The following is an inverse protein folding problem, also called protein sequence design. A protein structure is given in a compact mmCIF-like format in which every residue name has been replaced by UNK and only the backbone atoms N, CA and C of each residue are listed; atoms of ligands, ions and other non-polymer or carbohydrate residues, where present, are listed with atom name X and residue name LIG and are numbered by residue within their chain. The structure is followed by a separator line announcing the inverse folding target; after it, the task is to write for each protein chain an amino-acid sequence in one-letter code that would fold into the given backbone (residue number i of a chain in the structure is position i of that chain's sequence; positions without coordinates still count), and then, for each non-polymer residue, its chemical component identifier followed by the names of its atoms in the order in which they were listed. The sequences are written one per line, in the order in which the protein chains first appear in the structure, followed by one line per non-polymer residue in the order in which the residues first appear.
data_IF_133929686463
#
_entry.id   IF_133929686463
#
_cell.length_a   1.000
_cell.length_b   1.000
_cell.length_c   1.000
_cell.angle_alpha   90.00
_cell.angle_beta   90.00
_cell.angle_gamma   90.00
#
_symmetry.space_group_name_H-M   'P 1'
#
loop_
_entity.id
_entity.type
_entity.pdbx_description
1 polymer ?
#
# COMPACT_ATOMS: atom_id res chain seq x y z
N UNK A 1 45.14 16.29 -14.57
CA UNK A 1 45.70 17.61 -13.52
C UNK A 1 45.84 17.39 -12.15
N UNK A 2 47.03 17.27 -11.28
CA UNK A 2 46.86 16.93 -9.76
C UNK A 2 47.01 15.38 -9.54
N UNK A 3 48.19 15.22 -9.37
CA UNK A 3 49.43 15.00 -8.83
C UNK A 3 49.19 14.52 -7.13
N UNK A 4 50.07 13.28 -7.26
CA UNK A 4 50.73 13.05 -6.56
C UNK A 4 51.12 13.78 -5.11
N UNK A 5 51.23 12.93 -3.81
CA UNK A 5 52.38 13.17 -3.29
C UNK A 5 52.20 11.90 -2.21
N UNK A 6 53.40 10.95 -2.92
CA UNK A 6 53.84 9.79 -2.20
C UNK A 6 55.51 10.56 -1.77
N UNK A 7 55.49 10.94 -0.43
CA UNK A 7 56.77 10.89 0.05
C UNK A 7 56.88 10.44 1.42
N UNK A 8 57.85 9.16 1.90
CA UNK A 8 58.14 8.95 3.26
C UNK A 8 59.09 7.66 3.12
N UNK A 9 60.01 7.96 2.47
CA UNK A 9 61.26 6.79 2.93
C UNK A 9 61.69 7.30 4.14
N UNK A 10 61.64 6.35 4.99
CA UNK A 10 62.50 5.80 6.05
C UNK A 10 63.27 4.65 6.27
N UNK A 11 64.46 4.89 5.49
CA UNK A 11 65.15 3.93 5.98
C UNK A 11 66.63 4.39 6.98
N UNK A 12 66.35 3.84 7.44
CA UNK A 12 67.09 3.53 8.99
C UNK A 12 68.47 2.35 8.82
N UNK A 13 69.48 2.90 8.48
CA UNK A 13 70.67 1.70 8.18
C UNK A 13 70.91 1.86 9.57
N UNK A 14 70.81 -0.21 10.09
CA UNK A 14 72.00 -0.40 11.29
C UNK A 14 73.03 -0.55 10.85
N UNK A 15 74.44 0.20 10.68
CA UNK A 15 75.42 -0.33 11.38
C UNK A 15 76.02 -1.47 11.88
N UNK A 16 76.11 -2.18 11.56
CA UNK A 16 76.92 -3.58 12.49
C UNK A 16 78.29 -3.50 12.30
N UNK A 17 78.77 -3.47 13.67
CA UNK A 17 80.71 -3.75 13.92
C UNK A 17 81.32 -4.99 13.38
N UNK A 18 82.01 -5.00 12.72
CA UNK A 18 83.05 -5.53 11.96
C UNK A 18 83.57 -6.43 13.21
N UNK A 19 83.24 -7.82 12.97
CA UNK A 19 83.73 -8.69 13.62
C UNK A 19 84.15 -10.03 12.56
N UNK A 20 85.84 -10.36 13.00
CA UNK A 20 86.51 -10.75 11.22
C UNK A 20 86.38 -11.92 11.79
N UNK A 21 85.61 -12.77 11.24
CA UNK A 21 85.38 -13.86 10.82
C UNK A 21 84.66 -14.14 9.67
N UNK A 22 84.69 -14.93 8.71
CA UNK A 22 84.57 -15.08 7.08
C UNK A 22 83.55 -15.99 7.58
N UNK A 23 82.10 -15.58 7.55
CA UNK A 23 81.14 -16.24 7.42
C UNK A 23 80.48 -15.10 6.15
N UNK A 24 79.83 -15.54 5.59
CA UNK A 24 79.45 -15.01 4.11
C UNK A 24 77.94 -14.10 4.71
N UNK A 25 78.32 -12.90 4.99
CA UNK A 25 76.86 -12.62 5.87
C UNK A 25 75.40 -12.18 4.45
N UNK A 26 74.47 -13.00 4.46
CA UNK A 26 73.34 -12.43 3.52
C UNK A 26 72.58 -11.20 3.90
N UNK A 27 72.50 -10.21 3.07
CA UNK A 27 71.39 -9.63 3.22
C UNK A 27 70.45 -9.42 2.82
N UNK A 28 69.38 -9.62 3.78
CA UNK A 28 68.14 -9.79 3.38
C UNK A 28 67.63 -8.56 3.55
N UNK A 29 66.83 -8.25 2.68
CA UNK A 29 65.29 -6.86 3.18
C UNK A 29 64.54 -7.57 3.33
N UNK A 30 64.10 -7.02 4.70
CA UNK A 30 62.83 -7.26 5.27
C UNK A 30 61.93 -6.11 5.13
N UNK A 31 61.01 -6.57 4.91
CA UNK A 31 59.75 -5.05 5.37
C UNK A 31 58.83 -5.48 6.41
N UNK A 32 58.67 -4.78 7.29
CA UNK A 32 57.81 -4.97 7.96
C UNK A 32 55.97 -4.43 7.24
N UNK A 33 55.43 -6.33 8.04
CA UNK A 33 54.00 -5.78 7.08
C UNK A 33 52.66 -5.57 8.20
N UNK A 34 52.24 -4.16 7.78
CA UNK A 34 51.46 -4.05 8.53
C UNK A 34 49.92 -4.88 7.73
N UNK A 35 48.90 -5.19 9.25
CA UNK A 35 47.57 -5.78 8.49
C UNK A 35 46.90 -4.56 8.13
N UNK A 36 46.56 -4.34 7.02
CA UNK A 36 45.54 -3.14 6.36
C UNK A 36 44.04 -4.06 6.03
N UNK A 37 43.16 -3.17 7.03
CA UNK A 37 42.03 -4.00 6.70
C UNK A 37 41.94 -3.00 5.42
N UNK A 38 41.12 -4.07 3.90
CA UNK A 38 40.84 -4.07 2.29
C UNK A 38 39.42 -4.29 2.65
N UNK A 39 38.66 -3.08 2.17
CA UNK A 39 37.34 -3.57 1.67
C UNK A 39 36.89 -3.77 0.08
N UNK A 40 36.58 -4.58 0.02
CA UNK A 40 36.28 -5.16 -1.40
C UNK A 40 34.94 -4.37 -1.69
N UNK A 41 34.77 -3.37 -2.50
CA UNK A 41 33.92 -2.42 -3.01
C UNK A 41 33.23 -3.16 -4.37
N UNK A 42 32.17 -3.71 -3.82
CA UNK A 42 31.26 -5.03 -4.74
C UNK A 42 30.06 -3.57 -5.51
N UNK A 43 29.66 -3.36 -6.34
CA UNK A 43 28.73 -2.41 -7.06
C UNK A 43 27.67 -3.43 -8.08
N UNK A 44 26.94 -3.69 -7.84
CA UNK A 44 25.53 -4.27 -8.51
C UNK A 44 24.38 -3.44 -8.77
N UNK A 45 23.71 -3.78 -10.09
CA UNK A 45 22.67 -2.94 -10.51
C UNK A 45 21.47 -3.37 -10.42
N UNK A 46 20.68 -3.19 -9.71
CA UNK A 46 19.68 -3.56 -9.14
C UNK A 46 18.05 -3.15 -9.71
N UNK A 47 17.02 -3.59 -9.43
CA UNK A 47 15.53 -2.88 -9.18
C UNK A 47 14.45 -2.67 -8.60
N UNK A 48 14.26 -1.49 -8.26
CA UNK A 48 13.04 -0.69 -7.35
C UNK A 48 12.24 -1.20 -7.86
N UNK A 49 11.47 -2.10 -6.49
CA UNK A 49 10.01 -2.55 -6.51
C UNK A 49 9.53 -1.80 -5.10
N UNK A 50 8.00 -1.38 -5.13
CA UNK A 50 7.33 -1.03 -4.20
C UNK A 50 7.56 -2.25 -3.35
N UNK A 51 7.02 -2.43 -2.07
CA UNK A 51 6.47 -3.33 -0.92
C UNK A 51 5.22 -3.74 -1.72
N UNK A 52 4.06 -3.33 -1.92
CA UNK A 52 3.19 -3.80 -2.18
C UNK A 52 2.44 -2.93 -3.38
N UNK A 53 2.03 -3.15 -3.95
CA UNK A 53 1.32 -2.85 -5.78
C UNK A 53 -0.57 -3.40 -5.25
N UNK A 54 -1.52 -2.46 -5.36
CA UNK A 54 -2.88 -2.30 -4.89
C UNK A 54 -3.42 -2.58 -6.75
N UNK A 55 -4.13 -3.31 -6.94
CA UNK A 55 -5.01 -3.04 -7.95
C UNK A 55 -6.65 -2.11 -6.98
N UNK A 56 -7.08 -1.04 -8.14
CA UNK A 56 -8.43 -0.14 -8.06
C UNK A 56 -9.17 -1.08 -8.63
N UNK A 57 -9.97 -1.58 -7.82
CA UNK A 57 -11.41 -2.23 -8.47
C UNK A 57 -12.54 -1.48 -8.12
N UNK A 58 -13.45 -1.89 -9.63
CA UNK A 58 -14.92 -1.02 -9.77
C UNK A 58 -15.60 -2.08 -9.15
N UNK A 59 -16.19 -1.52 -7.65
CA UNK A 59 -17.62 -2.47 -7.13
C UNK A 59 -18.75 -3.21 -7.89
N UNK A 60 -19.44 -1.54 -8.74
CA UNK A 60 -20.18 -1.56 -9.06
C UNK A 60 -20.04 -1.28 -10.85
N UNK A 61 -21.05 -1.47 -11.35
CA UNK A 61 -20.87 -1.26 -13.05
C UNK A 61 -21.38 0.23 -13.08
N UNK A 62 -21.24 0.67 -14.23
CA UNK A 62 -21.94 2.25 -14.62
C UNK A 62 -20.84 2.90 -15.20
N UNK A 63 -21.43 4.21 -15.15
CA UNK A 63 -20.17 4.95 -16.25
C UNK A 63 -19.92 6.01 -15.21
N UNK A 64 -18.45 6.46 -15.25
CA UNK A 64 -17.83 7.66 -14.68
C UNK A 64 -18.10 8.31 -14.78
N UNK A 65 -18.87 9.28 -13.66
CA UNK A 65 -19.04 10.70 -13.04
C UNK A 65 -18.06 11.76 -13.23
N UNK A 66 -16.85 11.41 -12.73
CA UNK A 66 -16.31 12.12 -12.04
C UNK A 66 -14.75 11.45 -11.71
N UNK A 67 -14.02 11.74 -12.06
CA UNK A 67 -12.50 11.38 -11.66
C UNK A 67 -11.68 12.61 -10.74
N UNK A 68 -11.22 12.11 -9.49
CA UNK A 68 -11.07 12.66 -8.08
C UNK A 68 -9.45 13.26 -8.23
N UNK A 69 -8.74 12.52 -8.17
CA UNK A 69 -7.49 11.96 -8.28
C UNK A 69 -7.07 11.36 -9.95
N UNK A 70 -5.52 11.77 -10.13
CA UNK A 70 -4.99 11.61 -11.10
C UNK A 70 -3.77 10.55 -11.53
N UNK A 71 -3.72 9.74 -12.25
CA UNK A 71 -2.59 9.11 -12.11
C UNK A 71 -1.14 10.09 -11.31
N UNK A 72 -0.02 9.60 -10.72
CA UNK A 72 0.73 10.19 -10.23
C UNK A 72 0.31 11.23 -9.10
N UNK A 73 -1.13 11.00 -8.71
CA UNK A 73 -1.52 11.83 -7.25
C UNK A 73 -1.17 10.93 -5.99
N UNK A 74 -0.74 11.64 -5.48
CA UNK A 74 -0.48 11.33 -3.63
C UNK A 74 -1.88 10.60 -3.17
N UNK A 75 -2.36 9.86 -2.54
CA UNK A 75 -3.67 9.43 -2.02
C UNK A 75 -3.48 8.95 -0.39
N UNK A 76 -3.94 9.28 0.51
CA UNK A 76 -4.13 8.76 1.63
C UNK A 76 -5.44 7.51 1.60
N UNK A 77 -5.82 6.39 3.22
CA UNK A 77 -6.61 6.02 3.01
C UNK A 77 -8.03 6.35 3.00
N UNK A 78 -8.80 6.05 2.18
CA UNK A 78 -10.04 6.50 2.07
C UNK A 78 -10.48 7.73 1.24
N UNK A 79 -8.88 8.21 0.60
CA UNK A 79 -9.54 8.91 -0.06
C UNK A 79 -9.96 8.93 -1.39
N UNK A 80 -11.50 9.96 -1.95
CA UNK A 80 -11.89 9.82 -3.33
C UNK A 80 -11.20 9.57 -4.26
N UNK A 81 -10.77 8.84 -5.19
CA UNK A 81 -10.53 8.46 -6.84
C UNK A 81 -11.55 8.84 -7.38
N UNK A 82 -12.02 8.30 -7.83
CA UNK A 82 -13.22 8.30 -8.85
C UNK A 82 -14.53 8.22 -7.91
N UNK A 83 -16.16 8.81 -8.88
CA UNK A 83 -16.97 8.56 -8.76
C UNK A 83 -17.58 7.94 -10.20
N UNK A 84 -18.61 6.57 -9.61
CA UNK A 84 -19.44 5.95 -10.49
C UNK A 84 -20.79 6.37 -10.83
N UNK A 85 -21.44 6.39 -11.54
CA UNK A 85 -23.33 7.13 -11.81
C UNK A 85 -23.84 6.23 -10.49
N UNK A 86 -24.55 7.05 -9.83
CA UNK A 86 -25.46 6.88 -8.99
C UNK A 86 -26.55 6.43 -9.43
N UNK A 87 -27.56 6.66 -10.15
CA UNK A 87 -28.50 6.72 -10.84
C UNK A 87 -29.85 7.07 -9.82
N UNK A 88 -30.49 6.19 -9.81
CA UNK A 88 -31.69 6.42 -8.61
C UNK A 88 -31.28 5.87 -6.80
N UNK A 89 -30.06 5.65 -6.77
CA UNK A 89 -29.86 5.27 -5.21
C UNK A 89 -29.90 6.36 -4.22
N UNK A 90 -29.85 7.30 -4.92
CA UNK A 90 -30.09 8.57 -4.22
C UNK A 90 -31.92 8.60 -3.28
N UNK A 91 -32.80 8.38 -4.35
CA UNK A 91 -34.08 8.74 -3.77
C UNK A 91 -33.98 6.82 -3.35
N UNK A 92 -33.54 6.27 -3.56
CA UNK A 92 -33.99 4.82 -2.73
C UNK A 92 -33.66 4.30 -1.61
N UNK A 93 -32.15 5.94 -1.27
CA UNK A 93 -32.37 5.86 -0.05
C UNK A 93 -33.53 6.77 0.92
N UNK A 94 -33.12 7.93 0.95
CA UNK A 94 -34.77 8.47 1.22
C UNK A 94 -35.81 7.70 1.36
N UNK A 95 -36.10 7.16 0.02
CA UNK A 95 -37.63 5.80 0.60
C UNK A 95 -37.08 4.62 1.41
N UNK A 96 -36.05 4.31 1.46
CA UNK A 96 -35.55 3.54 2.44
C UNK A 96 -35.69 4.09 3.68
N UNK A 97 -34.88 4.74 4.38
CA UNK A 97 -35.06 5.70 5.69
C UNK A 97 -36.61 5.87 5.67
N UNK A 98 -37.42 6.22 5.07
CA UNK A 98 -38.76 6.57 5.22
C UNK A 98 -39.41 5.08 5.60
N UNK A 99 -38.92 4.08 4.50
CA UNK A 99 -39.51 2.80 4.93
C UNK A 99 -39.17 1.65 6.34
N UNK A 100 -38.27 2.16 6.98
CA UNK A 100 -37.37 1.64 7.93
C UNK A 100 -38.28 2.45 9.28
N UNK A 101 -38.13 3.82 9.00
CA UNK A 101 -38.93 4.81 10.23
C UNK A 101 -40.01 4.15 10.75
N UNK A 102 -41.33 4.06 9.16
CA UNK A 102 -42.30 3.73 9.51
C UNK A 102 -42.50 1.88 9.86
N UNK A 103 -41.91 1.32 9.31
CA UNK A 103 -41.30 -0.10 9.64
C UNK A 103 -41.09 -0.40 11.54
N UNK A 104 -40.45 0.58 11.79
CA UNK A 104 -39.96 0.62 12.99
C UNK A 104 -41.06 1.12 14.09
N UNK A 105 -41.38 2.43 13.82
CA UNK A 105 -43.49 2.65 14.43
C UNK A 105 -43.66 1.51 14.60
N UNK A 106 -44.54 0.79 13.57
CA UNK A 106 -45.35 -0.03 13.74
C UNK A 106 -44.63 -1.52 14.28
N UNK A 107 -43.54 -1.68 14.04
CA UNK A 107 -43.26 -2.56 15.71
C UNK A 107 -42.98 -2.48 16.61
N UNK A 108 -42.50 -1.29 16.75
CA UNK A 108 -42.45 -0.36 18.26
C UNK A 108 -44.38 -0.47 19.07
N UNK A 109 -45.53 -0.34 17.99
CA UNK A 109 -46.33 -0.23 18.90
C UNK A 109 -47.19 -1.87 18.57
N UNK A 110 -46.80 -2.63 17.96
CA UNK A 110 -46.87 -4.27 18.05
C UNK A 110 -46.16 -4.66 19.05
N UNK A 111 -45.27 -4.48 19.70
CA UNK A 111 -44.62 -4.88 20.52
C UNK A 111 -45.10 -4.56 22.03
N UNK A 112 -45.63 -2.71 22.39
CA UNK A 112 -46.04 -2.08 23.40
C UNK A 112 -48.02 -3.28 23.62
N UNK A 113 -48.33 -3.35 22.58
CA UNK A 113 -49.58 -3.95 22.14
C UNK A 113 -49.62 -5.42 22.96
N UNK A 114 -48.65 -6.13 22.68
CA UNK A 114 -48.22 -7.68 22.74
C UNK A 114 -48.45 -7.58 24.20
N UNK A 115 -47.03 -6.86 24.76
CA UNK A 115 -46.96 -6.49 25.97
C UNK A 115 -48.02 -6.50 26.85
N UNK A 116 -49.25 -5.62 26.73
CA UNK A 116 -50.35 -5.50 27.41
C UNK A 116 -51.33 -6.99 27.15
N UNK A 117 -51.14 -7.81 26.33
CA UNK A 117 -51.58 -8.64 25.70
C UNK A 117 -53.06 -7.74 25.12
N UNK A 118 -52.83 -7.00 24.43
CA UNK A 118 -54.00 -6.23 22.99
C UNK A 118 -53.58 -6.76 21.99
N UNK A 119 -52.70 -7.62 22.11
CA UNK A 119 -52.33 -8.04 20.47
C UNK A 119 -51.92 -9.31 20.23
N UNK A 120 -51.95 -10.04 19.33
CA UNK A 120 -51.48 -11.07 19.26
C UNK A 120 -49.51 -11.51 19.40
N UNK A 121 -48.74 -12.51 19.61
CA UNK A 121 -47.87 -12.72 19.81
C UNK A 121 -46.99 -12.88 18.22
N UNK A 122 -47.88 -13.32 17.56
CA UNK A 122 -48.08 -13.46 16.04
C UNK A 122 -47.67 -12.04 14.99
N UNK A 123 -48.41 -11.16 15.84
CA UNK A 123 -48.60 -9.93 14.77
C UNK A 123 -47.33 -9.14 15.19
N UNK A 124 -46.84 -9.37 16.97
CA UNK A 124 -45.32 -8.78 17.02
C UNK A 124 -44.35 -9.43 16.24
N UNK A 125 -44.30 -10.56 16.21
CA UNK A 125 -43.05 -11.67 15.00
C UNK A 125 -43.27 -10.77 13.49
N UNK A 126 -44.80 -10.54 12.86
CA UNK A 126 -44.82 -10.01 11.63
C UNK A 126 -44.12 -8.57 11.63
N UNK A 127 -44.28 -7.94 12.34
CA UNK A 127 -43.62 -6.94 12.26
C UNK A 127 -42.40 -6.68 12.41
N UNK A 128 -41.99 -7.60 13.24
CA UNK A 128 -40.39 -7.52 13.55
C UNK A 128 -39.76 -8.21 12.34
N UNK A 129 -40.54 -9.15 11.78
CA UNK A 129 -39.62 -9.27 10.27
C UNK A 129 -39.60 -8.64 9.57
N UNK A 130 -41.23 -7.70 9.36
CA UNK A 130 -41.31 -6.50 8.14
C UNK A 130 -39.89 -5.33 8.89
N UNK A 131 -39.07 -4.62 9.91
CA UNK A 131 -38.76 -3.82 10.84
C UNK A 131 -36.90 -4.69 10.08
N UNK A 132 -37.25 -5.77 10.29
CA UNK A 132 -35.58 -6.38 9.79
C UNK A 132 -35.31 -6.25 8.52
N UNK A 133 -36.42 -6.88 7.43
CA UNK A 133 -36.38 -6.80 6.35
C UNK A 133 -36.37 -5.74 5.68
N UNK A 134 -37.13 -4.11 6.50
CA UNK A 134 -36.78 -2.78 5.87
C UNK A 134 -35.26 -2.18 5.60
N UNK A 135 -34.54 -2.63 7.25
CA UNK A 135 -33.46 -2.87 7.64
C UNK A 135 -32.53 -3.09 6.69
N UNK A 136 -32.47 -4.63 6.30
CA UNK A 136 -31.39 -5.34 5.43
C UNK A 136 -31.84 -4.53 4.24
N UNK A 137 -32.91 -3.96 3.67
CA UNK A 137 -33.04 -3.43 2.55
C UNK A 137 -32.43 -1.85 2.41
N UNK A 138 -32.45 -1.51 3.21
CA UNK A 138 -32.11 0.47 3.65
C UNK A 138 -30.07 -0.23 3.34
N UNK A 139 -29.42 -1.34 3.94
CA UNK A 139 -28.35 -1.37 4.49
C UNK A 139 -27.65 -1.61 2.79
N UNK A 140 -28.57 -2.70 2.37
CA UNK A 140 -28.20 -2.99 0.77
C UNK A 140 -27.79 -1.71 -0.36
N UNK A 141 -28.90 -0.29 -0.48
CA UNK A 141 -28.93 0.58 -0.82
C UNK A 141 -27.80 1.31 -0.18
N UNK A 142 -27.52 1.75 1.06
CA UNK A 142 -26.19 1.86 1.38
C UNK A 142 -25.26 1.70 0.52
N UNK A 143 -24.78 0.20 1.01
CA UNK A 143 -23.51 -0.09 0.34
C UNK A 143 -23.90 -0.06 -1.28
N UNK A 144 -24.77 -0.54 -1.92
CA UNK A 144 -24.89 -0.15 -3.42
C UNK A 144 -24.28 1.66 -3.59
N UNK A 145 -24.81 2.30 -2.92
CA UNK A 145 -24.32 4.28 -2.65
C UNK A 145 -22.97 4.11 -2.34
N UNK A 146 -22.23 3.22 -1.41
CA UNK A 146 -20.80 3.32 -1.12
C UNK A 146 -19.92 2.82 -2.28
N UNK A 147 -20.28 1.88 -3.34
CA UNK A 147 -19.82 1.19 -4.28
C UNK A 147 -20.06 1.78 -5.22
N UNK A 148 -20.56 3.42 -5.71
CA UNK A 148 -20.68 3.78 -6.94
C UNK A 148 -19.23 5.41 -6.15
N UNK A 149 -18.74 5.17 -4.84
CA UNK A 149 -17.22 5.84 -4.87
C UNK A 149 -16.39 4.91 -4.70
N UNK A 150 -15.41 4.73 -5.90
CA UNK A 150 -14.25 3.93 -5.49
C UNK A 150 -13.05 5.18 -4.66
N UNK A 151 -12.92 4.44 -3.44
CA UNK A 151 -12.05 5.21 -2.75
C UNK A 151 -10.64 4.40 -2.38
N UNK A 152 -9.78 4.78 -2.20
CA UNK A 152 -8.62 4.29 -2.17
C UNK A 152 -8.59 3.30 -1.01
N UNK A 153 -7.67 1.97 -0.79
CA UNK A 153 -7.50 1.29 0.28
C UNK A 153 -6.53 1.29 1.03
N UNK A 154 -5.49 2.13 0.52
CA UNK A 154 -4.13 2.64 1.47
C UNK A 154 -3.53 3.72 1.15
N UNK A 155 -2.82 4.32 1.87
CA UNK A 155 -1.83 5.17 1.19
C UNK A 155 -0.88 4.98 0.18
N UNK A 156 -1.11 5.50 -0.53
CA UNK A 156 0.06 5.30 -1.57
C UNK A 156 0.37 6.40 -3.03
N UNK A 157 0.79 6.03 -4.13
CA UNK A 157 0.77 7.15 -5.11
C UNK A 157 0.01 5.96 -6.10
N UNK A 158 -1.17 6.82 -7.24
CA UNK A 158 -2.09 6.02 -8.02
C UNK A 158 -0.39 6.17 -9.40
N UNK A 159 0.04 5.24 -9.30
CA UNK A 159 1.11 4.50 -10.57
C UNK A 159 -0.21 4.84 -12.06
N UNK A 160 -1.49 4.15 -12.08
CA UNK A 160 -1.96 4.05 -13.02
C UNK A 160 -2.90 4.40 -13.32
N UNK A 161 -3.68 4.54 -13.85
CA UNK A 161 -5.80 4.65 -14.09
C UNK A 161 -5.61 4.76 -15.57
N UNK A 162 -6.70 3.62 -15.66
CA UNK A 162 -6.69 3.04 -17.07
C UNK A 162 -7.96 3.46 -17.42
N UNK A 163 -8.52 4.49 -17.08
CA UNK A 163 -10.28 4.68 -17.16
C UNK A 163 -10.41 6.37 -17.32
N UNK A 164 -11.09 6.79 -17.87
CA UNK A 164 -11.82 8.65 -18.17
C UNK A 164 -13.93 8.45 -17.58
N UNK A 165 -13.35 9.52 -17.40
CA UNK A 165 -14.72 10.37 -17.04
C UNK A 165 -16.01 10.00 -18.47
N UNK A 166 -16.57 9.52 -18.18
CA UNK A 166 -17.73 9.63 -19.03
C UNK A 166 -17.83 8.00 -19.40
N UNK A 167 -16.53 7.08 -19.70
CA UNK A 167 -16.32 5.57 -19.61
C UNK A 167 -17.17 4.81 -18.98
N UNK A 168 -18.08 3.98 -19.82
CA UNK A 168 -18.70 3.13 -18.59
C UNK A 168 -17.77 1.73 -18.16
N UNK A 169 -17.78 0.97 -17.27
CA UNK A 169 -16.92 0.75 -16.15
C UNK A 169 -17.83 -0.96 -15.97
N UNK A 170 -17.05 -1.88 -15.81
CA UNK A 170 -18.41 -3.35 -15.25
C UNK A 170 -17.51 -3.59 -13.92
N UNK A 171 -18.56 -4.09 -13.01
CA UNK A 171 -18.62 -4.48 -11.84
C UNK A 171 -17.04 -6.01 -11.43
N UNK A 172 -16.16 -5.55 -10.58
CA UNK A 172 -15.02 -6.41 -10.34
C UNK A 172 -13.56 -5.90 -11.46
N UNK A 173 -13.87 -5.25 -12.32
CA UNK A 173 -12.98 -4.39 -13.56
C UNK A 173 -11.71 -3.74 -12.88
N UNK A 174 -10.72 -3.92 -13.24
CA UNK A 174 -9.35 -3.16 -12.68
C UNK A 174 -9.35 -1.90 -13.53
N UNK A 175 -9.28 -0.55 -12.70
CA UNK A 175 -9.20 0.56 -13.35
C UNK A 175 -8.69 1.26 -13.28
N UNK A 176 -7.01 0.95 -12.01
CA UNK A 176 -6.12 1.51 -12.06
C UNK A 176 -5.30 0.59 -11.09
N UNK A 177 -3.95 1.44 -10.11
CA UNK A 177 -3.16 0.73 -9.37
C UNK A 177 -2.67 1.90 -8.23
N UNK A 178 -2.56 1.52 -7.31
CA UNK A 178 -1.60 2.05 -6.01
C UNK A 178 -0.52 1.47 -5.64
N UNK A 179 0.80 1.99 -5.71
CA UNK A 179 1.94 1.50 -5.04
C UNK A 179 2.10 2.44 -3.94
N UNK A 180 3.24 1.35 -3.06
CA UNK A 180 3.76 1.98 -1.96
C UNK A 180 5.13 2.84 -2.29
N UNK A 181 4.70 4.14 -1.72
CA UNK A 181 6.74 4.74 -1.80
C UNK A 181 7.41 5.01 -1.03
N UNK A 182 6.68 5.08 0.35
CA UNK A 182 7.61 5.11 1.35
C UNK A 182 8.33 3.77 1.98
N UNK A 183 7.77 2.87 1.30
CA UNK A 183 8.90 1.57 1.46
C UNK A 183 9.72 0.98 -0.04
N UNK A 184 10.49 0.84 -0.16
CA UNK A 184 11.26 0.01 -1.56
C UNK A 184 11.74 -1.25 -1.17
N UNK A 185 11.67 -2.02 -2.38
CA UNK A 185 12.34 -3.61 -2.42
C UNK A 185 13.80 -3.10 -3.29
N UNK A 186 14.86 -3.28 -3.01
CA UNK A 186 16.07 -3.33 -3.98
C UNK A 186 16.36 -5.09 -4.09
N UNK A 187 16.28 -4.98 -5.45
CA UNK A 187 16.46 -6.74 -5.91
C UNK A 187 18.09 -6.59 -7.02
N UNK A 188 18.90 -6.51 -6.20
CA UNK A 188 20.28 -6.65 -6.76
C UNK A 188 20.68 -7.84 -7.23
N UNK A 189 20.64 -8.80 -7.60
CA UNK A 189 22.12 -9.70 -8.82
C UNK A 189 23.26 -9.86 -8.36
N UNK A 190 23.65 -10.41 -6.64
CA UNK A 190 25.39 -10.33 -6.51
C UNK A 190 25.80 -11.39 -7.03
N UNK A 191 26.99 -11.63 -8.20
CA UNK A 191 27.68 -13.08 -8.39
C UNK A 191 28.53 -13.50 -6.65
N UNK A 192 28.20 -15.01 -6.85
CA UNK A 192 28.80 -15.73 -5.51
C UNK A 192 30.12 -15.81 -5.22
N UNK A 193 31.04 -14.91 -6.54
CA UNK A 193 31.98 -15.02 -6.74
C UNK A 193 32.62 -13.23 -5.60
N UNK A 194 31.69 -12.61 -5.42
CA UNK A 194 31.39 -11.48 -4.96
C UNK A 194 31.17 -11.38 -3.34
N UNK A 195 30.98 -11.81 -3.18
CA UNK A 195 30.54 -12.23 -0.95
C UNK A 195 31.89 -13.03 -0.57
#
# INVERSE_FOLDING_TARGET
MLSDNFSGENQEKVAAKEDKNTDKVFVVSAQKVQNQETYKVVRASGVLRPIFEIDIISKKAGEITKISKKRGSLVKENDLILTIDKGTLSEQLVAGESKLKLEKKSFDIAKNLSEKKLKSEMDRVRAEARFTSAKANLASVKESLRNSEVRSIRKGLIEDLHVEEGQFVKKNQPIGRIINLDQMLIFAPVAQTDV
#
